data_IF_418920623907
#
_entry.id   IF_418920623907
#
_cell.length_a   1.000
_cell.length_b   1.000
_cell.length_c   1.000
_cell.angle_alpha   90.00
_cell.angle_beta   90.00
_cell.angle_gamma   90.00
#
_symmetry.space_group_name_H-M   'P 1'
#
loop_
_entity.id
_entity.type
_entity.pdbx_description
1 polymer ?
#
# COMPACT_ATOMS: atom_id res chain seq x y z
N UNK A 1 -5.16 3.17 -24.85
CA UNK A 1 -4.23 3.41 -25.31
C UNK A 1 -2.96 2.66 -23.82
N UNK A 2 -3.24 3.05 -22.95
CA UNK A 2 -2.18 2.77 -21.73
C UNK A 2 -2.69 1.14 -21.46
N UNK A 3 -3.85 0.55 -21.50
CA UNK A 3 -4.28 -0.53 -20.90
C UNK A 3 -3.73 -1.50 -21.90
N UNK A 4 -3.95 -1.61 -23.06
CA UNK A 4 -3.47 -2.06 -24.42
C UNK A 4 -1.52 -1.94 -24.27
N UNK A 5 -0.77 -0.87 -23.82
CA UNK A 5 0.57 -1.02 -23.70
C UNK A 5 1.38 -1.83 -22.91
N UNK A 6 0.54 -1.56 -21.36
CA UNK A 6 0.60 -2.72 -20.23
C UNK A 6 0.55 -3.69 -20.41
N UNK A 7 -0.65 -4.75 -21.06
CA UNK A 7 -0.72 -5.98 -22.00
C UNK A 7 0.35 -6.28 -22.59
N UNK A 8 0.90 -5.23 -23.92
CA UNK A 8 1.66 -5.87 -24.59
C UNK A 8 2.95 -5.58 -23.80
N UNK A 9 3.35 -4.59 -22.68
CA UNK A 9 4.66 -4.94 -22.10
C UNK A 9 4.84 -6.12 -20.96
N UNK A 10 3.68 -6.48 -20.77
CA UNK A 10 3.44 -7.42 -19.26
C UNK A 10 4.02 -8.97 -20.13
N UNK A 11 3.43 -8.71 -21.34
CA UNK A 11 3.55 -9.90 -22.60
C UNK A 11 4.87 -10.22 -22.57
N UNK A 12 5.72 -9.39 -22.49
CA UNK A 12 7.28 -9.98 -22.94
C UNK A 12 8.06 -10.93 -21.64
N UNK A 13 6.84 -10.78 -20.31
CA UNK A 13 8.14 -11.76 -19.47
C UNK A 13 6.81 -12.88 -18.95
N UNK A 14 8.02 -13.69 -18.70
CA UNK A 14 7.22 -15.19 -18.12
C UNK A 14 5.91 -14.70 -17.10
N UNK A 15 4.70 -15.63 -16.99
CA UNK A 15 4.17 -15.37 -16.35
C UNK A 15 4.20 -15.68 -14.96
N UNK A 16 3.97 -14.20 -14.06
CA UNK A 16 4.79 -14.79 -12.58
C UNK A 16 5.98 -14.00 -11.99
N UNK A 17 6.51 -13.76 -13.40
CA UNK A 17 7.79 -12.70 -13.35
C UNK A 17 8.11 -11.48 -12.50
N UNK A 18 6.84 -10.83 -13.12
CA UNK A 18 6.19 -9.30 -12.52
C UNK A 18 5.71 -9.57 -11.90
N UNK A 19 5.76 -8.32 -10.78
CA UNK A 19 4.48 -8.21 -9.99
C UNK A 19 4.21 -6.68 -9.83
N UNK A 20 3.08 -6.12 -10.45
CA UNK A 20 2.83 -4.59 -10.90
C UNK A 20 2.10 -4.27 -9.46
N UNK A 21 2.55 -3.22 -9.19
CA UNK A 21 1.54 -2.77 -8.23
C UNK A 21 1.45 -1.11 -8.31
N UNK A 22 0.27 -0.69 -8.90
CA UNK A 22 -0.19 0.63 -8.75
C UNK A 22 -0.71 1.57 -7.64
N UNK A 23 0.05 2.85 -7.49
CA UNK A 23 -0.27 3.70 -6.37
C UNK A 23 -0.31 4.53 -6.88
N UNK A 24 -2.06 4.40 -6.23
CA UNK A 24 -3.00 5.96 -6.87
C UNK A 24 -3.15 6.88 -6.18
N UNK A 25 -3.13 7.83 -5.81
CA UNK A 25 -3.17 9.16 -5.09
C UNK A 25 -4.65 8.70 -4.14
N UNK A 26 -4.95 9.38 -3.46
CA UNK A 26 -6.69 9.50 -3.15
C UNK A 26 -7.05 10.28 -4.22
N UNK A 27 -6.90 11.73 -4.28
CA UNK A 27 -7.07 12.75 -5.15
C UNK A 27 -7.55 12.07 -6.26
N UNK A 28 -6.77 11.47 -6.73
CA UNK A 28 -6.61 11.14 -7.92
C UNK A 28 -7.43 10.20 -8.26
N UNK A 29 -7.73 9.28 -7.85
CA UNK A 29 -9.13 8.24 -7.74
C UNK A 29 -10.29 9.15 -7.56
N UNK A 30 -10.23 10.19 -6.53
CA UNK A 30 -11.66 10.67 -6.70
C UNK A 30 -11.65 11.35 -7.95
N UNK A 31 -10.94 12.19 -8.54
CA UNK A 31 -10.93 12.98 -9.72
C UNK A 31 -11.12 11.97 -11.14
N UNK A 32 -10.72 10.14 -10.95
CA UNK A 32 -10.90 9.24 -12.30
C UNK A 32 -11.89 9.68 -12.52
N UNK A 33 -12.42 9.14 -14.17
CA UNK A 33 -13.52 8.93 -14.55
C UNK A 33 -13.63 7.71 -14.32
N UNK A 34 -14.89 7.25 -14.44
CA UNK A 34 -15.17 5.51 -14.77
C UNK A 34 -13.89 4.68 -13.41
N UNK A 35 -13.58 4.97 -12.64
CA UNK A 35 -12.49 3.92 -11.80
C UNK A 35 -13.10 2.28 -11.83
N UNK A 36 -14.61 2.44 -11.74
CA UNK A 36 -15.33 0.91 -11.44
C UNK A 36 -14.83 0.20 -13.33
N UNK A 37 -14.76 0.33 -13.99
CA UNK A 37 -14.12 0.45 -15.22
C UNK A 37 -12.66 0.25 -15.56
N UNK A 38 -12.47 1.20 -14.79
CA UNK A 38 -10.72 1.05 -15.24
C UNK A 38 -9.94 0.26 -14.37
N UNK A 39 -10.27 -0.09 -12.83
CA UNK A 39 -9.20 -0.78 -12.31
C UNK A 39 -9.72 -2.09 -12.53
N UNK A 40 -11.03 -2.83 -12.18
CA UNK A 40 -10.80 -4.22 -12.87
C UNK A 40 -9.81 -4.99 -13.74
N UNK A 41 -9.88 -4.04 -15.07
CA UNK A 41 -9.49 -4.29 -16.25
C UNK A 41 -7.68 -4.23 -15.87
N UNK A 42 -7.20 -3.25 -14.21
CA UNK A 42 -5.99 -3.34 -14.41
C UNK A 42 -5.72 -4.44 -13.49
N UNK A 43 -6.76 -5.00 -12.47
CA UNK A 43 -6.38 -5.78 -11.58
C UNK A 43 -6.55 -7.03 -12.39
N UNK A 44 -7.16 -7.60 -13.89
CA UNK A 44 -7.55 -8.97 -14.11
C UNK A 44 -5.72 -9.04 -15.25
N UNK A 45 -5.05 -7.73 -15.37
CA UNK A 45 -4.09 -7.45 -15.62
C UNK A 45 -2.62 -8.18 -14.96
N UNK A 46 -2.84 -8.26 -13.52
CA UNK A 46 -2.28 -9.14 -12.11
C UNK A 46 -1.96 -7.96 -11.79
N UNK A 47 -2.54 -6.81 -11.81
CA UNK A 47 -1.91 -5.49 -10.54
C UNK A 47 -2.64 -5.31 -9.56
N UNK A 48 -1.78 -5.17 -8.50
CA UNK A 48 -2.53 -4.92 -7.47
C UNK A 48 -2.46 -3.35 -7.21
N UNK A 49 -3.72 -3.21 -6.58
CA UNK A 49 -4.20 -1.27 -6.51
C UNK A 49 -4.01 -1.04 -4.86
N UNK A 50 -3.13 -0.31 -4.64
CA UNK A 50 -3.02 0.77 -3.54
C UNK A 50 -3.69 2.10 -3.91
N UNK A 51 -4.60 2.32 -2.82
CA UNK A 51 -4.00 3.85 -2.54
C UNK A 51 -3.59 4.47 -1.43
N UNK A 52 -2.91 5.46 -2.10
CA UNK A 52 -1.97 6.52 -1.40
C UNK A 52 -2.41 7.82 -0.89
N UNK A 53 -2.02 8.53 -0.05
CA UNK A 53 -2.12 10.14 1.13
C UNK A 53 -3.68 9.33 1.46
N UNK A 54 -3.95 8.14 1.57
CA UNK A 54 -5.06 8.12 1.99
C UNK A 54 -5.51 8.80 3.45
N UNK A 55 -7.10 9.39 3.72
CA UNK A 55 -7.49 10.49 4.88
C UNK A 55 -6.82 11.77 4.39
N UNK A 56 -6.57 12.14 3.29
CA UNK A 56 -6.28 14.13 2.82
C UNK A 56 -7.82 14.39 2.29
N UNK A 57 -7.87 13.58 1.88
CA UNK A 57 -9.26 13.72 0.92
C UNK A 57 -10.07 13.38 0.69
N UNK A 58 -11.49 13.81 1.17
CA UNK A 58 -12.87 13.05 1.39
C UNK A 58 -13.31 12.11 0.36
N UNK A 59 -13.04 10.96 0.17
CA UNK A 59 -13.02 9.91 -0.83
C UNK A 59 -13.90 9.17 -0.47
N UNK A 60 -15.02 9.15 -1.09
CA UNK A 60 -16.74 8.09 -0.84
C UNK A 60 -16.08 7.07 -0.50
N UNK A 61 -16.43 6.74 1.04
CA UNK A 61 -16.66 5.16 1.62
C UNK A 61 -17.05 4.21 0.87
N UNK A 62 -17.88 4.43 -0.58
CA UNK A 62 -18.64 3.61 -0.82
C UNK A 62 -17.52 3.19 -1.91
N UNK A 63 -16.58 3.66 -2.30
CA UNK A 63 -15.62 3.32 -3.35
C UNK A 63 -14.84 2.46 -2.83
N UNK A 64 -14.46 2.47 -2.00
CA UNK A 64 -13.42 1.37 -0.93
C UNK A 64 -13.83 0.20 -0.94
N UNK A 65 -15.32 0.47 -0.84
CA UNK A 65 -16.08 -1.05 -0.55
C UNK A 65 -16.11 -1.75 -2.26
N UNK A 66 -16.72 -0.67 -2.96
CA UNK A 66 -17.02 -1.24 -4.56
C UNK A 66 -15.64 -1.51 -5.58
N UNK A 67 -14.45 -0.75 -5.06
CA UNK A 67 -13.49 -1.20 -6.21
C UNK A 67 -12.03 -1.99 -5.86
N UNK A 68 -11.67 -2.61 -6.85
CA UNK A 68 -10.52 -3.79 -6.28
C UNK A 68 -9.50 -3.33 -5.81
N UNK A 69 -9.58 -2.47 -4.57
CA UNK A 69 -8.87 -2.23 -4.18
C UNK A 69 -7.95 -2.97 -3.00
N UNK A 70 -6.52 -3.04 -2.94
CA UNK A 70 -5.80 -4.08 -2.82
C UNK A 70 -5.26 -3.74 -1.11
N UNK A 71 -4.63 -2.28 -1.25
CA UNK A 71 -3.92 -1.98 0.07
C UNK A 71 -4.60 -0.38 0.45
N UNK A 72 -4.46 0.48 1.66
CA UNK A 72 -4.51 1.79 1.82
C UNK A 72 -2.95 2.20 2.40
N UNK A 73 -2.55 3.61 2.07
CA UNK A 73 -1.44 3.77 2.83
C UNK A 73 -1.78 5.34 3.28
N UNK A 74 -1.79 5.70 5.05
CA UNK A 74 -2.09 6.65 5.48
C UNK A 74 -1.28 7.60 5.15
N UNK A 75 -1.67 8.81 4.84
CA UNK A 75 -0.88 9.84 4.33
C UNK A 75 -0.01 10.06 5.41
N UNK A 76 1.15 10.39 5.33
CA UNK A 76 2.48 10.84 6.07
C UNK A 76 2.22 12.31 7.38
N UNK A 77 1.56 13.04 6.70
CA UNK A 77 1.11 14.36 7.52
C UNK A 77 0.54 13.55 9.05
N UNK A 78 -0.86 12.62 8.40
CA UNK A 78 -1.47 12.20 9.92
C UNK A 78 -0.40 11.23 10.50
N UNK A 79 0.01 10.94 9.79
CA UNK A 79 1.39 9.73 10.97
C UNK A 79 2.41 10.62 11.73
N UNK A 80 2.76 11.80 11.25
CA UNK A 80 3.57 12.72 12.26
C UNK A 80 2.97 14.21 12.95
N UNK A 81 1.72 14.24 12.35
CA UNK A 81 0.89 14.81 13.30
C UNK A 81 -0.17 14.00 14.51
N UNK A 82 0.13 12.25 14.42
CA UNK A 82 -0.62 11.09 15.52
C UNK A 82 0.51 11.74 16.60
N UNK A 83 1.79 12.36 16.33
CA UNK A 83 1.97 12.63 18.14
C UNK A 83 1.83 14.01 18.79
N UNK A 84 1.43 14.78 18.39
CA UNK A 84 1.24 15.32 19.00
C UNK A 84 -0.48 16.29 19.04
N UNK A 85 -1.37 15.78 17.85
CA UNK A 85 -2.58 16.19 17.42
C UNK A 85 -3.44 14.48 17.79
N UNK A 86 -4.35 14.91 19.08
CA UNK A 86 -5.74 14.21 19.26
C UNK A 86 -6.48 13.27 17.86
N UNK A 87 -6.61 14.60 17.43
CA UNK A 87 -7.58 14.62 15.81
C UNK A 87 -6.70 13.49 14.70
N UNK A 88 -5.45 13.97 14.29
CA UNK A 88 -4.59 13.08 13.57
C UNK A 88 -4.45 11.65 14.37
N UNK A 89 -4.53 11.50 15.27
CA UNK A 89 -4.59 10.17 16.08
C UNK A 89 -5.91 9.50 15.61
N UNK A 90 -7.21 9.78 15.96
CA UNK A 90 -8.38 9.38 15.92
C UNK A 90 -8.79 9.28 14.38
N UNK A 91 -8.48 9.98 13.70
CA UNK A 91 -8.31 9.41 11.78
C UNK A 91 -7.59 8.25 11.49
N UNK A 92 -6.03 8.63 12.34
CA UNK A 92 -5.58 6.92 11.58
C UNK A 92 -6.39 5.87 12.46
N UNK A 93 -6.51 5.95 13.70
CA UNK A 93 -7.31 4.91 14.10
C UNK A 93 -8.86 4.17 13.53
N UNK A 94 -9.40 5.38 12.92
CA UNK A 94 -10.54 5.55 12.12
C UNK A 94 -10.25 4.78 10.77
N UNK A 95 -8.99 4.92 10.46
CA UNK A 95 -8.63 4.72 8.72
C UNK A 95 -7.77 3.11 9.27
N UNK A 96 -7.44 2.74 10.29
CA UNK A 96 -7.12 1.79 10.28
C UNK A 96 -8.13 0.59 10.67
N UNK A 97 -9.48 1.06 11.29
CA UNK A 97 -10.68 0.44 11.40
C UNK A 97 -11.53 -0.26 10.29
N UNK A 98 -11.88 0.79 9.10
CA UNK A 98 -12.18 0.81 8.27
C UNK A 98 -11.42 -0.15 6.97
N UNK A 99 -9.87 -0.24 7.09
CA UNK A 99 -9.58 -1.34 5.84
C UNK A 99 -9.22 -2.44 6.79
N UNK A 100 -9.68 -2.54 8.61
CA UNK A 100 -9.63 -3.75 9.07
C UNK A 100 -10.93 -4.47 9.06
N UNK A 101 -12.21 -3.79 8.48
CA UNK A 101 -13.58 -4.07 7.95
C UNK A 101 -13.46 -4.81 6.87
N UNK A 102 -12.85 -4.02 6.31
CA UNK A 102 -12.47 -3.92 4.28
C UNK A 102 -11.45 -5.63 4.28
N UNK A 103 -11.00 -5.98 5.26
CA UNK A 103 -10.10 -7.08 5.28
C UNK A 103 -8.91 -6.70 4.00
N UNK A 104 -8.77 -5.39 4.34
CA UNK A 104 -7.35 -4.98 3.31
C UNK A 104 -6.49 -4.58 4.20
N UNK A 105 -4.59 -4.76 3.70
CA UNK A 105 -3.42 -4.15 4.85
C UNK A 105 -3.55 -2.72 4.23
N UNK A 106 -3.24 -2.01 5.68
CA UNK A 106 -3.53 -0.54 6.26
C UNK A 106 -1.75 -0.40 6.16
N UNK A 107 -1.07 0.56 5.65
CA UNK A 107 0.87 0.83 6.12
C UNK A 107 0.28 2.43 6.43
N UNK A 108 1.20 2.61 6.88
CA UNK A 108 2.03 4.17 7.33
C UNK A 108 3.10 4.78 6.44
N UNK A 109 2.76 5.90 5.97
CA UNK A 109 4.09 6.55 5.17
C UNK A 109 4.59 7.85 6.42
N UNK A 110 6.10 7.67 6.82
CA UNK A 110 6.79 8.12 7.36
C UNK A 110 6.72 7.89 8.65
N UNK A 111 7.65 6.83 8.85
CA UNK A 111 7.67 6.33 9.91
C UNK A 111 9.24 6.66 9.78
N UNK A 112 9.55 7.43 10.20
CA UNK A 112 11.31 8.21 10.40
C UNK A 112 11.84 7.62 11.74
N UNK A 113 11.35 7.54 12.91
CA UNK A 113 11.65 7.54 14.23
C UNK A 113 11.15 5.69 14.75
N UNK A 114 11.85 5.41 16.12
CA UNK A 114 11.70 4.28 16.77
C UNK A 114 10.13 4.64 17.41
N UNK A 115 9.95 6.07 17.80
CA UNK A 115 8.79 6.47 18.56
C UNK A 115 7.66 6.61 17.77
N UNK A 116 7.76 7.10 16.35
CA UNK A 116 6.52 6.86 15.46
C UNK A 116 6.03 5.16 15.21
N UNK A 117 7.28 4.47 15.05
CA UNK A 117 6.86 3.10 15.10
C UNK A 117 6.13 2.47 15.91
N UNK A 118 6.30 3.18 17.19
CA UNK A 118 5.51 2.32 18.55
C UNK A 118 4.49 2.79 18.96
N UNK A 119 4.22 3.82 18.56
CA UNK A 119 3.24 4.84 18.68
C UNK A 119 2.45 4.10 17.32
N UNK A 120 2.37 4.03 15.83
CA UNK A 120 1.65 3.25 14.81
C UNK A 120 1.94 1.65 15.12
N UNK A 121 2.33 0.58 15.86
CA UNK A 121 2.17 -0.11 16.79
C UNK A 121 0.92 -0.82 17.40
N UNK A 122 0.93 0.98 18.58
CA UNK A 122 -0.25 0.58 19.55
C UNK A 122 -1.50 1.20 18.83
N UNK A 123 -1.51 1.29 18.11
CA UNK A 123 -3.01 1.89 17.07
C UNK A 123 -3.18 0.98 15.96
N UNK A 124 -2.39 -0.26 16.17
CA UNK A 124 -2.34 -1.58 15.07
C UNK A 124 -2.02 -1.39 14.09
N UNK A 125 -1.29 -0.28 13.14
CA UNK A 125 -0.38 -0.33 11.86
C UNK A 125 0.91 -1.61 12.33
N UNK A 126 1.04 -2.26 11.52
CA UNK A 126 2.11 -3.35 11.10
C UNK A 126 3.20 -3.09 10.16
N UNK A 127 2.85 -2.29 9.45
CA UNK A 127 3.31 -2.48 7.97
C UNK A 127 3.70 -0.80 8.22
N UNK A 128 4.93 0.54 7.53
CA UNK A 128 5.37 1.69 7.00
C UNK A 128 6.21 1.47 6.50
N UNK A 129 6.47 2.35 5.98
CA UNK A 129 7.63 3.29 5.28
C UNK A 129 8.44 4.30 5.76
N UNK A 130 9.55 4.33 5.57
CA UNK A 130 10.53 5.46 6.10
C UNK A 130 11.76 5.60 6.63
N UNK A 131 12.67 6.46 7.40
CA UNK A 131 13.84 6.51 7.57
C UNK A 131 13.85 5.20 8.70
N UNK A 132 13.11 5.36 9.25
CA UNK A 132 13.63 4.29 11.01
C UNK A 132 13.98 2.85 10.19
N UNK A 133 13.59 2.15 9.27
CA UNK A 133 13.86 1.13 8.60
C UNK A 133 15.29 0.65 7.93
N UNK A 134 15.47 2.19 7.63
CA UNK A 134 17.39 2.36 7.04
C UNK A 134 17.16 2.88 5.55
N UNK A 135 18.51 3.29 5.33
CA UNK A 135 18.35 3.80 4.34
C UNK A 135 18.06 2.79 2.54
N UNK A 136 17.70 3.40 1.84
CA UNK A 136 17.16 2.59 0.34
C UNK A 136 18.13 2.47 0.07
N UNK A 137 18.77 1.17 -0.01
CA UNK A 137 20.12 0.42 -0.50
C UNK A 137 19.86 0.44 -2.08
N UNK A 138 20.52 -0.13 -2.88
CA UNK A 138 20.25 -0.22 -4.63
C UNK A 138 20.11 -1.68 -4.20
N UNK A 139 19.26 -2.48 -4.79
CA UNK A 139 18.49 -3.84 -5.40
C UNK A 139 19.83 -4.42 -6.03
N UNK A 140 20.12 -5.65 -5.37
CA UNK A 140 20.71 -6.72 -5.52
C UNK A 140 20.28 -7.40 -6.89
N UNK A 141 21.33 -7.60 -7.90
CA UNK A 141 21.03 -8.17 -9.46
C UNK A 141 19.80 -9.18 -9.19
N UNK A 142 19.12 -8.96 -9.73
CA UNK A 142 18.01 -10.32 -9.77
C UNK A 142 18.61 -11.59 -9.71
N UNK A 143 19.20 -12.36 -8.85
CA UNK A 143 19.43 -13.51 -8.63
C UNK A 143 18.34 -14.62 -9.59
N UNK A 144 18.68 -15.33 -10.35
CA UNK A 144 17.87 -16.20 -11.07
C UNK A 144 17.68 -17.28 -10.58
N UNK A 145 16.26 -17.00 -10.14
CA UNK A 145 15.07 -17.64 -9.46
C UNK A 145 15.61 -19.51 -9.56
N UNK A 146 15.85 -20.20 -8.65
CA UNK A 146 15.99 -21.78 -8.72
C UNK A 146 14.31 -21.78 -9.75
N UNK A 147 14.03 -22.75 -10.45
CA UNK A 147 12.73 -23.03 -11.06
C UNK A 147 11.45 -23.85 -10.03
N UNK A 148 11.78 -23.64 -8.42
CA UNK A 148 10.73 -24.17 -8.18
C UNK A 148 10.32 -23.48 -6.63
N UNK A 149 9.21 -22.76 -6.92
CA UNK A 149 8.21 -22.26 -5.95
C UNK A 149 6.88 -21.60 -6.13
N UNK A 150 6.31 -22.74 -6.77
CA UNK A 150 5.07 -22.27 -6.87
C UNK A 150 4.48 -22.49 -5.17
N UNK A 151 3.47 -21.80 -5.06
CA UNK A 151 2.68 -21.45 -4.23
C UNK A 151 2.91 -20.86 -3.00
N UNK A 152 2.52 -19.55 -2.63
CA UNK A 152 2.60 -18.79 -1.74
C UNK A 152 3.06 -17.38 -1.60
N UNK A 153 2.40 -16.91 -2.07
CA UNK A 153 2.60 -15.58 -2.85
C UNK A 153 1.01 -14.66 -2.82
N UNK A 154 0.70 -14.46 -0.78
CA UNK A 154 -0.18 -13.42 -0.59
C UNK A 154 0.40 -13.13 -0.10
N UNK A 155 1.55 -12.16 0.00
CA UNK A 155 2.33 -11.08 0.69
C UNK A 155 2.39 -9.65 -0.58
N UNK A 156 1.87 -8.69 -0.48
CA UNK A 156 2.24 -7.50 -1.40
C UNK A 156 3.48 -7.21 -0.60
N UNK A 157 4.78 -7.75 -0.83
CA UNK A 157 5.76 -6.76 -0.32
C UNK A 157 6.44 -6.16 -1.17
N UNK A 158 6.16 -4.90 -1.02
CA UNK A 158 7.10 -3.79 -2.01
C UNK A 158 8.47 -3.32 -0.96
N UNK A 159 9.31 -3.36 -1.87
CA UNK A 159 10.69 -3.29 -1.36
C UNK A 159 10.64 -2.11 -0.42
N UNK A 160 9.73 -1.42 -0.36
CA UNK A 160 10.10 -0.12 0.38
C UNK A 160 8.90 -0.67 2.42
N UNK A 161 8.48 -1.41 1.58
CA UNK A 161 7.26 -1.53 2.91
C UNK A 161 8.27 -2.99 4.41
N UNK A 162 8.29 -2.63 4.85
CA UNK A 162 8.60 -3.63 6.01
C UNK A 162 8.00 -3.52 7.51
N UNK A 163 7.41 -4.73 8.04
CA UNK A 163 6.86 -5.20 9.00
C UNK A 163 7.14 -4.39 10.18
N UNK A 164 6.07 -3.57 10.89
CA UNK A 164 7.12 -3.47 12.28
C UNK A 164 6.82 -4.52 13.36
N UNK A 165 8.08 -5.23 13.89
CA UNK A 165 8.18 -6.00 14.35
C UNK A 165 8.07 -5.91 16.07
N UNK A 166 7.93 -6.64 16.65
CA UNK A 166 7.59 -6.73 18.35
C UNK A 166 8.17 -5.63 18.97
N UNK A 167 8.22 -4.54 19.46
CA UNK A 167 8.98 -4.04 20.68
C UNK A 167 9.90 -5.05 21.00
N UNK A 168 11.22 -4.87 21.58
CA UNK A 168 12.04 -5.02 22.21
C UNK A 168 11.88 -4.67 23.63
N UNK A 169 11.60 -5.62 24.40
CA UNK A 169 11.11 -5.52 26.01
C UNK A 169 12.27 -5.16 26.13
#
# INVERSE_FOLDING_TARGET
ALLADLQAWLAQWPPGTIQLELRIAERTLAAMPAPEQVLPQLVELGATILIDEFGRHFSSLTRLVTLPISALQIDRQFVLGSAHDPAALKLCRGVIAIARELEIPCFAAGVDSAEDRERLQDIGIREGVGDCFGDIAPMPAPTPAPAERSAAAKTVANAATRRLGPASS
#
